data_IF_813016419312
#
_entry.id   IF_813016419312
#
_cell.length_a   1.000
_cell.length_b   1.000
_cell.length_c   1.000
_cell.angle_alpha   90.00
_cell.angle_beta   90.00
_cell.angle_gamma   90.00
#
_symmetry.space_group_name_H-M   'P 1'
#
loop_
_entity.id
_entity.type
_entity.pdbx_description
1 polymer ?
#
# COMPACT_ATOMS: atom_id res chain seq x y z
N UNK A 1 19.82 -3.24 14.13
CA UNK A 1 20.15 -1.90 13.89
C UNK A 1 19.13 -1.65 14.70
N UNK A 2 19.07 -0.73 15.76
CA UNK A 2 18.21 0.23 16.29
C UNK A 2 18.23 1.51 15.51
N UNK A 3 16.98 1.49 14.82
CA UNK A 3 16.27 3.06 14.32
C UNK A 3 16.54 4.02 14.94
N UNK A 4 16.49 5.25 14.75
CA UNK A 4 16.89 6.31 15.92
C UNK A 4 15.46 6.85 15.62
N UNK A 5 14.46 7.09 16.91
CA UNK A 5 12.90 6.94 16.69
C UNK A 5 13.22 8.60 17.27
N UNK A 6 13.17 9.21 16.62
CA UNK A 6 12.49 11.12 16.61
C UNK A 6 10.80 11.34 16.99
N UNK A 7 10.50 12.02 18.25
CA UNK A 7 9.07 12.32 18.42
C UNK A 7 8.96 14.31 17.98
N UNK A 8 8.07 14.06 16.99
CA UNK A 8 7.54 15.56 16.25
C UNK A 8 6.02 15.50 17.28
N UNK A 9 5.80 17.00 18.00
CA UNK A 9 4.83 17.59 18.44
C UNK A 9 4.57 18.73 17.41
N UNK A 10 2.92 18.85 17.25
CA UNK A 10 2.37 19.70 16.22
C UNK A 10 1.16 19.97 16.85
N UNK A 11 0.83 21.54 16.86
CA UNK A 11 -0.60 22.06 17.67
C UNK A 11 -1.25 22.53 16.83
N UNK A 12 -2.49 21.88 17.37
CA UNK A 12 -3.98 22.76 15.90
C UNK A 12 -4.71 23.15 16.77
N UNK A 13 -5.62 24.34 16.38
CA UNK A 13 -6.63 25.21 16.77
C UNK A 13 -8.04 24.58 16.01
N UNK A 14 -8.70 23.48 17.18
CA UNK A 14 -10.01 23.10 15.72
C UNK A 14 -11.40 23.97 16.51
N UNK A 15 -12.53 24.10 15.83
CA UNK A 15 -13.61 24.16 16.58
C UNK A 15 -14.57 23.52 17.47
N UNK A 16 -15.12 23.83 18.62
CA UNK A 16 -15.56 23.46 19.79
C UNK A 16 -16.36 21.66 19.22
N UNK A 17 -17.35 22.48 17.77
CA UNK A 17 -18.37 21.59 17.23
C UNK A 17 -17.05 20.38 16.20
N UNK A 18 -15.92 20.31 16.55
CA UNK A 18 -15.05 19.43 15.25
C UNK A 18 -15.69 17.72 15.47
N UNK A 19 -15.88 17.86 16.55
CA UNK A 19 -15.91 16.38 16.83
C UNK A 19 -14.74 15.18 17.05
N UNK A 20 -15.03 13.86 16.98
CA UNK A 20 -13.74 13.45 17.39
C UNK A 20 -13.05 13.05 16.05
N UNK A 21 -11.74 13.24 16.07
CA UNK A 21 -10.90 12.95 15.45
C UNK A 21 -10.81 11.46 14.62
N UNK A 22 -11.01 11.05 13.44
CA UNK A 22 -11.21 9.84 13.01
C UNK A 22 -9.92 8.90 12.09
N UNK A 23 -9.40 10.16 11.57
CA UNK A 23 -7.99 9.94 10.48
C UNK A 23 -7.33 11.64 10.66
N UNK A 24 -5.97 11.16 10.10
CA UNK A 24 -5.09 11.72 10.06
C UNK A 24 -4.36 12.06 8.55
N UNK A 25 -4.39 12.74 7.88
CA UNK A 25 -3.86 13.05 6.74
C UNK A 25 -2.39 14.14 6.85
N UNK A 26 -1.46 12.57 6.12
CA UNK A 26 0.22 13.44 6.39
C UNK A 26 0.65 13.66 4.88
N UNK A 27 1.42 14.99 4.72
CA UNK A 27 1.80 14.96 3.16
C UNK A 27 3.72 15.32 3.67
N UNK A 28 4.00 14.52 3.03
CA UNK A 28 5.61 14.62 3.28
C UNK A 28 6.54 15.52 2.10
N UNK A 29 6.41 17.27 2.77
CA UNK A 29 7.06 18.38 1.78
C UNK A 29 8.86 17.68 1.80
N UNK A 30 9.39 17.43 2.40
CA UNK A 30 10.64 16.93 2.03
C UNK A 30 11.11 16.08 1.07
N UNK A 31 12.28 16.29 0.52
CA UNK A 31 12.84 15.43 -0.67
C UNK A 31 13.09 14.25 -0.56
N UNK A 32 13.12 13.36 0.87
CA UNK A 32 13.37 11.81 1.12
C UNK A 32 12.40 11.68 1.81
N UNK A 33 11.65 10.38 1.30
CA UNK A 33 10.82 9.46 2.59
C UNK A 33 10.91 9.23 4.10
N UNK A 34 10.18 9.36 4.83
CA UNK A 34 10.21 9.00 6.16
C UNK A 34 9.48 7.89 6.50
N UNK A 35 9.63 7.02 7.52
CA UNK A 35 8.52 6.18 8.31
C UNK A 35 8.37 6.86 9.54
N UNK A 36 6.85 6.02 9.32
CA UNK A 36 6.04 6.68 9.95
C UNK A 36 5.50 5.46 11.18
N UNK A 37 5.45 5.95 12.57
CA UNK A 37 5.47 4.52 13.38
C UNK A 37 4.35 4.53 13.62
N UNK A 38 3.75 5.44 14.72
CA UNK A 38 2.32 5.86 15.17
C UNK A 38 2.12 7.19 14.85
N UNK A 39 0.92 7.66 15.64
CA UNK A 39 0.78 9.05 15.53
C UNK A 39 -0.40 9.30 17.10
N UNK A 40 -0.26 10.06 17.83
CA UNK A 40 -1.42 10.30 18.36
C UNK A 40 -2.19 11.82 19.00
N UNK A 41 -3.23 11.73 18.97
CA UNK A 41 -3.83 13.11 19.10
C UNK A 41 -4.16 13.18 20.42
N UNK A 42 -4.26 14.03 20.97
CA UNK A 42 -4.44 14.23 22.44
C UNK A 42 -5.21 15.71 22.35
N UNK A 43 -5.71 15.98 23.52
CA UNK A 43 -6.49 17.22 23.62
C UNK A 43 -8.42 17.25 23.12
N UNK A 44 -8.32 16.24 22.90
CA UNK A 44 -10.14 15.40 22.97
C UNK A 44 -11.09 15.38 24.02
N UNK A 45 -11.93 15.27 24.27
CA UNK A 45 -13.05 15.29 25.47
C UNK A 45 -13.20 13.70 25.74
N UNK A 46 -12.51 13.36 24.02
CA UNK A 46 -12.99 11.48 24.22
C UNK A 46 -11.58 10.56 24.64
N UNK A 47 -10.66 11.60 25.03
CA UNK A 47 -9.33 11.12 25.75
C UNK A 47 -8.68 11.03 24.04
N UNK A 48 -7.65 10.64 24.18
CA UNK A 48 -6.20 10.29 23.45
C UNK A 48 -6.53 9.14 21.73
N UNK A 49 -6.74 9.64 20.82
CA UNK A 49 -6.82 8.52 19.62
C UNK A 49 -5.70 8.30 19.21
N UNK A 50 -5.39 7.35 19.22
CA UNK A 50 -4.27 6.08 18.45
C UNK A 50 -4.33 6.64 17.11
N UNK A 51 -3.22 6.26 16.47
CA UNK A 51 -3.03 5.92 14.90
C UNK A 51 -1.72 5.44 14.60
N UNK A 52 -2.14 3.61 14.11
CA UNK A 52 -0.91 2.81 14.19
C UNK A 52 -0.83 3.10 12.99
N UNK A 53 -0.10 3.47 12.25
CA UNK A 53 0.91 3.73 10.43
C UNK A 53 1.66 2.61 10.44
N UNK A 54 2.57 2.38 10.93
CA UNK A 54 4.22 1.33 10.31
C UNK A 54 4.22 1.59 9.04
N UNK A 55 4.28 2.73 8.41
CA UNK A 55 4.61 2.91 7.08
C UNK A 55 5.28 4.39 6.35
N UNK A 56 5.70 3.78 5.18
CA UNK A 56 7.01 4.90 4.45
C UNK A 56 5.88 5.97 4.25
N UNK A 57 6.10 6.95 4.24
CA UNK A 57 5.25 8.46 3.72
C UNK A 57 6.00 9.05 2.45
N UNK A 58 6.01 8.55 1.02
CA UNK A 58 7.01 9.25 -0.03
C UNK A 58 6.74 10.68 0.07
N UNK A 59 7.64 11.33 -0.91
CA UNK A 59 7.88 12.98 -0.98
C UNK A 59 6.48 13.55 -1.70
N UNK A 60 5.80 14.40 -1.47
CA UNK A 60 4.66 14.95 -2.58
C UNK A 60 5.41 15.11 -4.06
N UNK A 61 6.69 15.41 -4.85
CA UNK A 61 6.64 15.01 -5.98
C UNK A 61 7.26 13.42 -6.24
N UNK A 62 6.93 12.27 -5.26
CA UNK A 62 6.74 11.01 -6.15
C UNK A 62 5.42 10.56 -5.97
N UNK A 63 4.42 10.90 -4.48
CA UNK A 63 3.58 10.44 -4.55
C UNK A 63 2.65 10.93 -5.35
N UNK A 64 1.39 10.04 -5.58
CA UNK A 64 0.10 10.49 -6.43
C UNK A 64 -1.14 11.05 -5.29
N UNK A 65 -0.70 11.24 -4.51
CA UNK A 65 -1.66 11.60 -3.20
C UNK A 65 -1.00 11.66 -1.78
N UNK A 66 -1.59 12.71 -0.92
CA UNK A 66 -1.41 12.61 0.75
C UNK A 66 -1.95 11.30 1.22
N UNK A 67 -0.87 11.29 2.11
CA UNK A 67 -1.10 9.57 3.17
C UNK A 67 -2.30 9.61 3.91
N UNK A 68 -3.08 9.39 4.19
CA UNK A 68 -4.02 8.83 5.10
C UNK A 68 -4.26 7.77 5.92
N UNK A 69 -4.42 7.88 7.43
CA UNK A 69 -4.09 7.27 8.43
C UNK A 69 -5.24 7.27 9.08
N UNK A 70 -6.40 6.10 9.91
CA UNK A 70 -6.87 5.84 10.33
C UNK A 70 -6.65 5.80 12.08
N UNK A 71 -7.61 6.16 12.79
CA UNK A 71 -7.59 6.00 14.23
C UNK A 71 -7.68 4.22 14.71
N UNK A 72 -6.96 3.82 15.51
CA UNK A 72 -7.43 2.60 15.94
C UNK A 72 -8.47 1.78 16.19
N UNK A 73 -9.86 2.56 16.41
CA UNK A 73 -11.40 2.71 16.35
C UNK A 73 -11.72 1.24 15.29
N UNK A 74 -12.04 0.14 15.39
CA UNK A 74 -12.49 -0.86 14.28
C UNK A 74 -13.72 -0.20 13.65
N UNK A 75 -14.40 -0.33 12.61
CA UNK A 75 -15.67 0.02 11.96
C UNK A 75 -15.83 -1.11 10.87
N UNK A 76 -16.78 -1.80 10.90
CA UNK A 76 -17.50 -2.24 9.37
C UNK A 76 -18.30 -1.62 8.40
N UNK A 77 -17.96 -1.69 6.87
CA UNK A 77 -17.99 -0.54 5.93
C UNK A 77 -19.60 -0.21 6.82
N UNK A 78 -20.43 -1.05 6.54
CA UNK A 78 -21.78 -0.25 7.38
C UNK A 78 -21.36 0.98 8.31
N UNK A 79 -20.96 0.58 9.36
CA UNK A 79 -21.19 1.69 10.68
C UNK A 79 -19.74 2.66 10.36
N UNK A 80 -19.17 2.85 9.21
CA UNK A 80 -18.22 3.47 8.82
C UNK A 80 -18.83 5.08 8.90
N UNK A 81 -18.44 5.69 10.30
CA UNK A 81 -18.85 7.50 10.44
C UNK A 81 -18.86 8.03 9.08
N UNK A 82 -19.77 8.81 8.83
CA UNK A 82 -20.38 9.59 7.44
C UNK A 82 -19.17 10.81 7.11
N UNK A 83 -18.06 10.80 8.32
CA UNK A 83 -17.14 11.76 7.55
C UNK A 83 -15.43 10.94 7.14
N UNK A 84 -15.52 9.64 7.28
CA UNK A 84 -14.58 8.93 6.96
C UNK A 84 -14.78 8.17 5.70
N UNK A 85 -16.00 8.13 5.22
CA UNK A 85 -16.73 6.77 4.50
C UNK A 85 -15.63 7.10 2.68
N UNK A 86 -15.93 8.50 2.37
CA UNK A 86 -15.19 8.87 1.34
C UNK A 86 -13.42 8.41 1.64
N UNK A 87 -12.58 8.74 2.80
CA UNK A 87 -11.27 8.51 2.84
C UNK A 87 -11.34 7.18 2.65
N UNK A 88 -11.84 6.30 2.83
CA UNK A 88 -11.92 4.90 3.48
C UNK A 88 -11.92 4.01 2.01
N UNK A 89 -13.24 5.05 1.02
CA UNK A 89 -13.03 4.28 -0.20
C UNK A 89 -12.09 4.64 -1.25
N UNK A 90 -11.73 6.14 -1.23
CA UNK A 90 -10.26 6.25 -2.20
C UNK A 90 -9.58 5.62 -1.74
N UNK A 91 -8.78 5.09 -0.47
CA UNK A 91 -7.95 4.55 -0.01
C UNK A 91 -7.91 3.04 -0.52
N UNK A 92 -9.13 2.43 -0.36
CA UNK A 92 -9.09 1.06 -0.70
C UNK A 92 -8.92 1.38 -2.42
N UNK A 93 -9.32 2.31 -3.30
CA UNK A 93 -9.46 2.47 -4.74
C UNK A 93 -7.84 2.47 -5.24
N UNK A 94 -7.12 3.30 -4.11
CA UNK A 94 -5.43 3.75 -4.50
C UNK A 94 -4.59 2.27 -4.16
N UNK A 95 -4.99 1.52 -2.80
CA UNK A 95 -4.70 -0.27 -2.71
C UNK A 95 -5.06 -0.78 -3.66
N UNK A 96 -5.69 -0.82 -4.30
CA UNK A 96 -6.56 -1.61 -5.60
C UNK A 96 -5.73 -0.97 -6.91
N UNK A 97 -5.72 -0.16 -7.53
CA UNK A 97 -5.43 0.65 -8.73
C UNK A 97 -6.29 0.27 -9.42
N UNK A 98 -5.88 0.47 -10.83
CA UNK A 98 -6.42 0.07 -12.54
C UNK A 98 -6.26 -0.86 -13.41
N UNK A 99 -5.06 -2.06 -12.51
CA UNK A 99 -4.82 -3.51 -13.23
C UNK A 99 -3.37 -3.31 -14.39
N UNK A 100 -3.40 -2.09 -14.55
CA UNK A 100 -2.20 -1.82 -15.72
C UNK A 100 -0.94 -0.69 -14.91
N UNK A 101 0.16 -0.60 -15.71
CA UNK A 101 1.16 -0.30 -15.44
C UNK A 101 2.59 -1.07 -14.85
N UNK A 102 3.76 -1.31 -15.70
CA UNK A 102 4.65 -1.82 -14.33
C UNK A 102 4.29 -0.79 -12.70
N UNK A 103 5.06 -2.13 -11.53
CA UNK A 103 4.78 -1.53 -9.98
C UNK A 103 5.97 -0.93 -9.78
N UNK A 104 6.25 0.15 -9.42
CA UNK A 104 7.25 0.71 -8.47
C UNK A 104 7.31 0.29 -7.30
N UNK A 105 8.79 0.61 -6.79
CA UNK A 105 8.61 0.42 -5.42
C UNK A 105 8.36 0.72 -4.23
N UNK A 106 7.86 2.41 -4.55
CA UNK A 106 7.21 3.38 -3.99
C UNK A 106 5.32 2.68 -3.73
N UNK A 107 5.33 1.87 -4.60
CA UNK A 107 3.75 2.00 -5.32
C UNK A 107 3.16 1.21 -4.17
N UNK A 108 1.87 1.51 -3.62
CA UNK A 108 1.23 0.40 -2.78
C UNK A 108 -0.39 -0.29 -3.39
N UNK A 109 0.33 -0.69 -4.83
CA UNK A 109 -1.06 -1.54 -5.14
C UNK A 109 -0.76 -3.04 -5.63
N UNK A 110 -2.10 -3.66 -4.55
CA UNK A 110 -2.24 -5.05 -4.55
C UNK A 110 -3.08 -5.24 -5.52
N UNK A 111 -2.71 -5.98 -6.52
CA UNK A 111 -3.34 -6.54 -7.41
C UNK A 111 -2.68 -8.37 -7.86
N UNK A 112 -3.18 -8.63 -8.47
CA UNK A 112 -3.03 -10.37 -8.83
C UNK A 112 -2.58 -11.02 -10.12
N UNK A 113 -1.67 -11.58 -10.41
CA UNK A 113 -1.40 -12.58 -11.55
C UNK A 113 -1.35 -14.01 -11.62
N UNK A 114 -1.02 -13.98 -12.45
CA UNK A 114 -0.37 -15.83 -12.98
C UNK A 114 1.22 -15.78 -12.90
N UNK A 115 2.05 -17.37 -12.12
CA UNK A 115 3.07 -17.38 -12.92
C UNK A 115 3.69 -17.33 -13.91
N UNK A 116 3.81 -16.45 -14.42
CA UNK A 116 4.23 -16.40 -15.81
C UNK A 116 5.86 -15.49 -15.73
N UNK A 117 6.46 -15.42 -14.97
CA UNK A 117 7.59 -14.67 -14.56
C UNK A 117 8.86 -15.65 -13.44
N UNK A 118 8.49 -16.88 -14.02
CA UNK A 118 9.50 -17.99 -13.58
C UNK A 118 10.55 -18.65 -15.06
N UNK A 119 9.93 -17.94 -16.07
CA UNK A 119 10.99 -19.07 -17.05
C UNK A 119 11.52 -17.91 -18.18
N UNK A 120 12.73 -17.96 -18.77
CA UNK A 120 13.76 -16.84 -19.32
C UNK A 120 13.98 -17.06 -20.99
N UNK A 121 13.08 -17.31 -21.94
CA UNK A 121 12.68 -17.96 -23.27
C UNK A 121 13.78 -17.09 -23.98
N UNK A 122 14.01 -16.15 -23.87
CA UNK A 122 14.81 -15.00 -24.52
C UNK A 122 16.21 -15.71 -24.00
N UNK A 123 16.42 -16.05 -23.63
CA UNK A 123 18.04 -16.76 -23.00
C UNK A 123 18.44 -18.41 -23.87
N UNK A 124 17.07 -18.86 -23.94
CA UNK A 124 17.31 -20.41 -24.79
C UNK A 124 15.86 -20.80 -24.35
N UNK A 125 15.39 -21.57 -25.40
CA UNK A 125 14.22 -22.81 -25.15
C UNK A 125 14.00 -23.28 -23.89
N UNK A 126 15.28 -24.34 -23.20
CA UNK A 126 15.71 -24.76 -22.25
C UNK A 126 15.52 -24.14 -20.66
N UNK A 127 15.46 -22.38 -20.93
CA UNK A 127 14.88 -21.70 -19.46
C UNK A 127 12.99 -21.33 -19.66
N UNK A 128 12.80 -21.78 -20.69
CA UNK A 128 10.88 -21.51 -20.82
C UNK A 128 10.57 -22.39 -19.62
N UNK A 129 9.46 -21.86 -19.07
CA UNK A 129 8.69 -22.71 -18.10
C UNK A 129 7.17 -22.38 -18.22
N UNK A 130 6.53 -23.74 -17.89
CA UNK A 130 5.05 -23.18 -18.26
C UNK A 130 4.45 -22.23 -17.34
N UNK A 131 2.97 -21.73 -18.12
CA UNK A 131 2.33 -20.50 -17.08
C UNK A 131 1.75 -21.74 -15.78
N UNK A 132 1.98 -21.00 -14.63
CA UNK A 132 1.30 -21.78 -13.53
C UNK A 132 -0.33 -20.51 -13.24
N UNK A 133 -1.14 -20.83 -12.99
CA UNK A 133 -2.52 -20.54 -13.28
C UNK A 133 -3.31 -20.32 -14.11
N UNK A 134 -4.48 -20.46 -14.01
CA UNK A 134 -5.34 -21.24 -14.82
C UNK A 134 -6.41 -21.99 -14.83
N UNK A 135 -6.93 -22.17 -16.04
CA UNK A 135 -7.80 -23.98 -16.10
C UNK A 135 -6.76 -25.01 -16.02
N UNK A 136 -6.30 -24.79 -17.27
CA UNK A 136 -5.32 -25.83 -17.58
C UNK A 136 -4.08 -26.76 -16.51
N UNK A 137 -4.06 -25.12 -15.89
CA UNK A 137 -2.62 -25.34 -14.23
C UNK A 137 -3.10 -24.62 -13.38
N UNK A 138 -3.91 -25.33 -12.54
CA UNK A 138 -4.24 -24.40 -11.66
C UNK A 138 -3.08 -23.95 -10.11
N UNK A 139 -3.35 -22.83 -10.25
CA UNK A 139 -2.45 -22.51 -8.94
C UNK A 139 -2.88 -21.47 -8.19
N UNK A 140 -2.60 -21.01 -7.26
CA UNK A 140 -2.74 -19.57 -6.57
C UNK A 140 -2.06 -18.78 -7.24
N UNK A 141 -2.80 -17.49 -6.88
CA UNK A 141 -2.65 -15.88 -7.91
C UNK A 141 -1.07 -15.09 -7.16
N UNK A 142 -0.21 -14.92 -7.55
CA UNK A 142 0.78 -14.38 -6.81
C UNK A 142 0.56 -12.74 -7.14
N UNK A 143 1.44 -11.52 -6.33
CA UNK A 143 0.82 -10.19 -6.44
C UNK A 143 1.37 -9.55 -8.04
N UNK A 144 0.62 -8.76 -9.11
CA UNK A 144 1.25 -8.29 -10.03
C UNK A 144 2.39 -7.49 -9.86
N UNK A 145 3.58 -7.75 -10.80
CA UNK A 145 4.24 -6.90 -11.30
C UNK A 145 4.52 -5.39 -12.01
N UNK A 146 3.58 -5.98 -13.29
CA UNK A 146 3.21 -5.39 -14.14
C UNK A 146 4.73 -4.95 -15.37
N UNK A 147 5.42 -6.15 -15.05
CA UNK A 147 6.66 -6.28 -15.84
C UNK A 147 6.56 -6.54 -17.35
N UNK A 148 6.91 -5.67 -18.20
CA UNK A 148 6.77 -6.12 -19.86
C UNK A 148 6.90 -7.53 -19.92
N UNK A 149 6.29 -8.12 -21.06
CA UNK A 149 6.30 -9.57 -21.81
C UNK A 149 7.45 -9.52 -22.54
N UNK A 150 8.29 -10.44 -22.11
CA UNK A 150 9.13 -11.18 -22.94
C UNK A 150 9.31 -10.53 -24.65
N UNK A 151 10.55 -10.41 -25.16
CA UNK A 151 10.92 -10.27 -26.87
C UNK A 151 10.05 -11.18 -27.90
N UNK A 152 10.00 -12.37 -27.35
CA UNK A 152 9.87 -13.85 -27.67
C UNK A 152 7.88 -13.94 -27.56
N UNK A 153 7.65 -13.15 -26.77
CA UNK A 153 5.95 -12.51 -26.54
C UNK A 153 5.41 -13.66 -25.53
N UNK A 154 6.56 -14.29 -24.75
CA UNK A 154 6.52 -15.40 -23.38
C UNK A 154 6.68 -15.31 -22.60
N UNK A 155 6.24 -15.70 -21.28
CA UNK A 155 6.51 -15.54 -19.97
C UNK A 155 8.04 -14.93 -19.73
N UNK A 156 7.74 -13.97 -18.76
CA UNK A 156 9.51 -13.80 -17.87
C UNK A 156 10.17 -14.56 -17.18
N UNK A 157 11.88 -14.34 -16.54
CA UNK A 157 12.11 -14.78 -15.56
C UNK A 157 12.81 -13.92 -14.66
N UNK A 158 12.63 -13.13 -13.45
CA UNK A 158 13.21 -12.47 -12.58
C UNK A 158 15.19 -12.21 -13.36
N UNK A 159 15.08 -10.92 -13.33
CA UNK A 159 16.41 -10.32 -12.88
C UNK A 159 16.10 -9.94 -11.37
N UNK A 160 16.77 -10.72 -10.43
CA UNK A 160 16.78 -10.76 -9.35
C UNK A 160 17.12 -8.76 -8.94
N UNK A 161 16.36 -8.14 -8.72
CA UNK A 161 16.35 -7.04 -8.22
C UNK A 161 14.70 -6.11 -7.83
N UNK A 162 14.85 -6.38 -6.42
CA UNK A 162 13.55 -5.83 -6.03
C UNK A 162 12.15 -6.32 -6.77
N UNK A 163 11.83 -7.94 -6.23
CA UNK A 163 10.06 -8.47 -6.26
C UNK A 163 9.82 -6.89 -5.47
N UNK A 164 8.42 -5.63 -6.41
CA UNK A 164 8.06 -4.67 -6.42
C UNK A 164 6.64 -5.28 -5.18
N UNK A 165 7.03 -5.61 -4.08
CA UNK A 165 6.40 -5.76 -2.94
C UNK A 165 6.53 -4.66 -2.13
N UNK A 166 4.82 -4.25 -2.23
CA UNK A 166 4.49 -2.74 -2.06
C UNK A 166 5.24 -2.93 -0.40
N UNK A 167 5.90 -1.59 -0.18
CA UNK A 167 6.48 -1.46 1.29
C UNK A 167 6.30 -0.91 2.61
N UNK A 168 5.16 -1.78 2.76
CA UNK A 168 3.99 -2.18 3.72
C UNK A 168 3.72 -3.19 3.95
N UNK A 169 3.67 -4.58 3.14
CA UNK A 169 3.67 -5.89 3.44
C UNK A 169 3.84 -6.31 4.32
N UNK A 170 3.24 -5.88 5.58
CA UNK A 170 2.60 -6.63 6.53
C UNK A 170 1.40 -6.72 5.88
N UNK A 171 0.97 -8.17 5.56
CA UNK A 171 -0.89 -8.46 5.24
C UNK A 171 -1.46 -8.45 6.35
N UNK A 172 -1.74 -6.94 5.93
CA UNK A 172 -3.18 -6.69 7.26
C UNK A 172 -4.06 -7.72 6.78
N UNK A 173 -4.93 -8.79 7.78
CA UNK A 173 -6.16 -9.61 7.61
C UNK A 173 -7.06 -8.64 7.35
N UNK A 174 -7.31 -7.64 6.27
CA UNK A 174 -8.48 -7.14 5.79
C UNK A 174 -9.44 -7.91 5.20
N UNK A 175 -10.16 -8.86 5.76
CA UNK A 175 -11.21 -9.85 5.34
C UNK A 175 -11.83 -9.04 4.12
N UNK A 176 -11.68 -9.45 2.94
CA UNK A 176 -12.03 -8.89 1.53
C UNK A 176 -13.98 -9.68 1.75
N UNK A 177 -14.78 -9.19 2.72
CA UNK A 177 -16.23 -9.50 2.48
C UNK A 177 -16.39 -8.95 1.39
#
# INVERSE_FOLDING_TARGET
MKAEKVVYTAEFTVDASFGEPGAVTVLNRHTREFFVESIVVEGFPSGPAHVTCHSWVQPTHVARGPRVFFTNKPFLPSETPPGLRELRRQELGDLRGDGEGERATTDRVYDYDVYNDLGHPDKGAEFARPVLGGEQMPYPRRMRTGRPKTVTGKPYSLSMFCSSIPPTATVPFLFLT
#
